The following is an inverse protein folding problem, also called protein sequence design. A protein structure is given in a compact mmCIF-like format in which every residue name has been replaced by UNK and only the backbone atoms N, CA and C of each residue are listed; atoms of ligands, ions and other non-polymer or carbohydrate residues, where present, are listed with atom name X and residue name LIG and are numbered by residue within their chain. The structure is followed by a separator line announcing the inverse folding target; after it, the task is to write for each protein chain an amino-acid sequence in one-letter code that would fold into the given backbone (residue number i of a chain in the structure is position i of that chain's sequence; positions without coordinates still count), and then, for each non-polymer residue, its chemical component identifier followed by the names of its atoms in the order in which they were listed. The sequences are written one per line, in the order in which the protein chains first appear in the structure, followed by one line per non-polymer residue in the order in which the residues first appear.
data_IF_831071478415
#
_entry.id   IF_831071478415
#
_cell.length_a   1.000
_cell.length_b   1.000
_cell.length_c   1.000
_cell.angle_alpha   90.00
_cell.angle_beta   90.00
_cell.angle_gamma   90.00
#
_symmetry.space_group_name_H-M   'P 1'
#
loop_
_entity.id
_entity.type
_entity.pdbx_description
1 polymer ?
#
# COMPACT_ATOMS: atom_id res chain seq x y z
N UNK A 1 17.81 -0.26 -50.38
CA UNK A 1 17.55 -0.15 -48.48
C UNK A 1 17.44 -1.65 -48.02
N UNK A 2 18.49 -2.03 -46.76
CA UNK A 2 18.89 -3.37 -46.77
C UNK A 2 17.42 -3.96 -45.51
N UNK A 3 17.09 -5.03 -45.39
CA UNK A 3 15.53 -5.80 -45.01
C UNK A 3 16.41 -6.09 -43.46
N UNK A 4 17.38 -5.45 -43.08
CA UNK A 4 17.10 -5.53 -41.64
C UNK A 4 16.81 -3.98 -40.85
N UNK A 5 17.02 -3.17 -41.48
CA UNK A 5 16.30 -1.66 -41.32
C UNK A 5 14.79 -1.89 -41.22
N UNK A 6 14.05 -2.37 -41.91
CA UNK A 6 12.82 -3.03 -42.12
C UNK A 6 12.22 -3.10 -41.36
N UNK A 7 12.91 -4.33 -40.13
CA UNK A 7 12.32 -5.22 -39.05
C UNK A 7 12.63 -4.12 -37.80
N UNK A 8 13.37 -3.67 -37.92
CA UNK A 8 13.57 -2.54 -37.03
C UNK A 8 12.61 -1.44 -36.59
N UNK A 9 12.16 -0.75 -37.58
CA UNK A 9 11.30 0.39 -37.85
C UNK A 9 10.10 -0.49 -37.36
N UNK A 10 9.21 -1.57 -37.81
CA UNK A 10 8.32 -2.81 -37.54
C UNK A 10 8.37 -2.54 -35.95
N UNK A 11 9.37 -3.22 -35.53
CA UNK A 11 9.48 -3.39 -34.24
C UNK A 11 9.24 -2.08 -32.86
N UNK A 12 9.27 -0.96 -33.54
CA UNK A 12 9.37 0.10 -33.04
C UNK A 12 8.11 1.11 -33.12
N UNK A 13 7.49 0.41 -33.79
CA UNK A 13 6.20 0.91 -34.71
C UNK A 13 4.92 0.22 -34.26
N UNK A 14 5.14 -1.10 -33.63
CA UNK A 14 4.59 -2.21 -32.91
C UNK A 14 4.56 -1.50 -31.27
N UNK A 15 5.96 -1.33 -30.96
CA UNK A 15 6.13 -1.21 -29.54
C UNK A 15 5.40 0.57 -28.98
N UNK A 16 5.30 1.14 -30.01
CA UNK A 16 5.05 2.63 -30.15
C UNK A 16 3.40 2.97 -30.53
N UNK A 17 2.84 1.56 -30.50
CA UNK A 17 1.13 1.53 -30.55
C UNK A 17 0.48 0.25 -29.81
N UNK A 18 1.49 -0.30 -29.32
CA UNK A 18 1.03 -0.96 -27.77
C UNK A 18 1.30 -0.09 -26.93
N UNK A 19 2.17 0.76 -26.68
CA UNK A 19 2.42 1.74 -25.46
C UNK A 19 1.23 2.85 -26.09
N UNK A 20 1.20 3.51 -26.78
CA UNK A 20 0.11 4.49 -27.37
C UNK A 20 -1.49 4.16 -27.05
N UNK A 21 -1.71 2.70 -27.45
CA UNK A 21 -3.13 1.92 -27.42
C UNK A 21 -3.33 2.31 -26.26
N UNK A 22 -2.39 1.35 -25.43
CA UNK A 22 -2.70 0.96 -23.93
C UNK A 22 -2.63 2.64 -23.13
N UNK A 23 -1.73 3.54 -23.67
CA UNK A 23 -2.10 4.75 -23.26
C UNK A 23 -3.74 5.55 -23.14
N UNK A 24 -3.57 5.51 -24.72
CA UNK A 24 -5.31 5.92 -24.69
C UNK A 24 -6.41 5.40 -24.11
N UNK A 25 -6.09 3.44 -24.28
CA UNK A 25 -7.36 2.88 -23.67
C UNK A 25 -7.08 3.32 -22.04
N UNK A 26 -5.70 3.17 -21.61
CA UNK A 26 -5.50 3.75 -19.70
C UNK A 26 -6.30 5.06 -19.85
N UNK A 27 -6.37 6.04 -20.86
CA UNK A 27 -7.52 7.75 -20.29
C UNK A 27 -8.68 7.52 -19.79
N UNK A 28 -9.27 6.74 -20.39
CA UNK A 28 -10.84 6.40 -20.25
C UNK A 28 -11.95 5.73 -19.35
N UNK A 29 -10.92 5.42 -18.13
CA UNK A 29 -11.08 4.74 -17.39
C UNK A 29 -10.68 4.71 -15.59
N UNK A 30 -10.59 6.16 -15.55
CA UNK A 30 -9.49 6.40 -14.35
C UNK A 30 -9.67 5.62 -12.88
N UNK A 31 -10.90 4.70 -12.28
CA UNK A 31 -10.77 4.13 -11.32
C UNK A 31 -10.13 2.54 -11.36
N UNK A 32 -10.44 2.43 -12.57
CA UNK A 32 -9.52 0.65 -12.75
C UNK A 32 -8.02 0.91 -12.84
N UNK A 33 -7.65 1.98 -13.44
CA UNK A 33 -6.56 1.73 -13.66
C UNK A 33 -5.46 2.07 -12.69
N UNK A 34 -5.51 2.73 -11.80
CA UNK A 34 -4.72 2.72 -10.35
C UNK A 34 -4.53 1.26 -9.83
N UNK A 35 -5.33 0.20 -10.19
CA UNK A 35 -5.17 -1.27 -9.69
C UNK A 35 -5.45 -2.19 -10.36
N UNK A 36 -4.22 -1.61 -11.63
CA UNK A 36 -3.66 -2.36 -12.85
C UNK A 36 -2.47 -2.76 -12.56
N UNK A 37 -1.82 -4.07 -11.81
CA UNK A 37 -1.00 -4.46 -11.16
C UNK A 37 0.84 -3.63 -11.76
N UNK A 38 0.50 -4.13 -13.38
CA UNK A 38 1.74 -3.11 -14.12
C UNK A 38 1.87 -1.76 -13.51
N UNK A 39 0.68 -0.90 -13.59
CA UNK A 39 0.48 0.58 -13.20
C UNK A 39 1.29 0.83 -11.76
N UNK A 40 0.77 0.39 -10.97
CA UNK A 40 1.26 0.09 -9.88
C UNK A 40 2.89 -0.01 -9.73
N UNK A 41 3.20 -1.64 -10.28
CA UNK A 41 4.84 -1.87 -10.47
C UNK A 41 5.31 -0.48 -11.07
N UNK A 42 5.25 -0.12 -12.37
CA UNK A 42 6.14 1.04 -13.20
C UNK A 42 5.98 2.22 -12.05
N UNK A 43 5.11 2.91 -11.21
CA UNK A 43 5.27 3.93 -10.46
C UNK A 43 6.15 3.67 -9.30
N UNK A 44 6.06 2.26 -9.27
CA UNK A 44 6.90 1.69 -7.81
C UNK A 44 8.28 1.93 -8.48
N UNK A 45 8.89 1.34 -9.62
CA UNK A 45 9.95 1.23 -10.20
C UNK A 45 10.47 2.76 -10.96
N UNK A 46 9.41 3.53 -10.90
CA UNK A 46 10.31 5.16 -11.54
C UNK A 46 10.59 5.66 -9.67
N UNK A 47 9.33 5.56 -8.89
CA UNK A 47 9.98 6.12 -7.61
C UNK A 47 11.61 5.56 -6.71
N UNK A 48 11.47 4.29 -7.12
CA UNK A 48 12.86 3.82 -6.95
C UNK A 48 14.35 4.45 -7.41
N UNK A 49 14.17 4.50 -8.71
CA UNK A 49 14.84 4.85 -9.91
C UNK A 49 15.18 6.68 -9.47
N UNK A 50 14.07 7.26 -9.08
CA UNK A 50 13.96 8.97 -8.52
C UNK A 50 14.84 8.83 -7.62
N UNK A 51 14.67 7.95 -6.30
CA UNK A 51 15.80 8.02 -5.38
C UNK A 51 16.78 8.19 -5.45
N UNK A 52 17.47 6.84 -6.27
CA UNK A 52 18.57 6.42 -6.96
C UNK A 52 19.31 7.45 -7.43
N UNK A 53 18.66 8.27 -7.81
CA UNK A 53 19.20 9.36 -8.99
C UNK A 53 19.44 10.39 -8.36
N UNK A 54 18.42 10.64 -6.98
CA UNK A 54 18.74 12.04 -5.95
C UNK A 54 20.02 11.92 -4.98
N UNK A 55 19.86 10.42 -4.84
CA UNK A 55 21.36 10.00 -3.91
C UNK A 55 22.72 9.98 -4.92
N UNK A 56 22.44 9.41 -5.78
CA UNK A 56 23.55 9.71 -6.73
C UNK A 56 23.82 11.17 -7.46
N UNK A 57 22.95 12.05 -7.50
CA UNK A 57 23.62 13.40 -7.81
C UNK A 57 23.78 14.17 -6.80
N UNK A 58 23.23 13.90 -5.67
CA UNK A 58 23.47 15.09 -4.47
C UNK A 58 24.48 14.56 -3.81
N UNK A 59 24.79 12.89 -3.31
CA UNK A 59 25.11 12.29 -2.41
C UNK A 59 27.03 12.02 -2.61
N UNK A 60 26.69 10.93 -3.49
CA UNK A 60 27.65 10.37 -4.36
C UNK A 60 28.94 11.06 -5.51
N UNK A 61 27.78 11.99 -5.62
CA UNK A 61 28.91 12.62 -6.92
C UNK A 61 29.19 13.76 -6.19
N UNK A 62 29.36 14.06 -5.41
CA UNK A 62 29.26 15.09 -4.37
C UNK A 62 31.03 15.55 -4.00
N UNK A 63 31.63 14.53 -4.36
CA UNK A 63 33.33 14.09 -3.93
C UNK A 63 33.65 15.00 -2.23
N UNK A 64 32.55 15.06 -1.45
CA UNK A 64 32.68 15.08 0.01
C UNK A 64 33.17 13.81 0.88
N UNK A 65 34.22 14.06 1.90
CA UNK A 65 34.08 12.67 2.71
C UNK A 65 32.93 12.74 3.54
N UNK A 66 32.89 11.43 3.43
CA UNK A 66 31.85 10.37 4.16
C UNK A 66 31.59 11.15 5.84
N UNK A 67 32.65 11.74 6.50
CA UNK A 67 33.23 12.02 7.53
C UNK A 67 32.89 13.01 8.05
N UNK A 68 32.69 14.07 6.83
CA UNK A 68 32.54 15.67 6.93
C UNK A 68 31.21 15.85 7.53
N UNK A 69 30.60 17.24 8.13
CA UNK A 69 29.31 17.40 8.90
C UNK A 69 28.46 17.81 7.79
N UNK A 70 29.24 18.35 6.18
CA UNK A 70 28.36 18.76 5.23
C UNK A 70 28.31 17.26 4.82
N UNK A 71 29.10 16.05 4.37
CA UNK A 71 28.16 15.06 4.01
C UNK A 71 26.90 14.41 4.54
N UNK A 72 27.18 14.65 6.31
CA UNK A 72 26.02 13.88 7.00
C UNK A 72 24.85 14.98 6.42
N UNK A 73 24.90 16.16 6.75
CA UNK A 73 23.85 17.06 5.89
C UNK A 73 23.16 16.39 4.79
N UNK A 74 24.10 16.44 3.38
CA UNK A 74 23.37 16.10 2.26
C UNK A 74 22.57 14.72 2.60
N UNK A 75 23.31 13.74 3.39
CA UNK A 75 22.51 12.55 3.59
C UNK A 75 21.26 12.59 4.07
N UNK A 76 21.29 13.40 5.15
CA UNK A 76 19.99 13.81 5.50
C UNK A 76 18.33 14.83 4.63
N UNK A 77 19.30 14.96 3.81
CA UNK A 77 18.92 16.40 2.61
C UNK A 77 18.18 14.79 1.34
N UNK A 78 19.22 13.92 0.96
CA UNK A 78 18.65 12.83 0.27
C UNK A 78 17.72 12.18 1.15
N UNK A 79 18.12 11.70 2.70
CA UNK A 79 16.77 11.17 2.87
C UNK A 79 15.42 11.48 3.25
N UNK A 80 15.29 12.63 3.14
CA UNK A 80 14.20 13.93 3.60
C UNK A 80 13.13 13.51 2.08
N UNK A 81 14.01 13.81 0.98
CA UNK A 81 13.30 13.95 -0.45
C UNK A 81 12.91 12.28 -1.06
N UNK A 82 14.04 11.49 -0.58
CA UNK A 82 13.28 10.35 -0.67
C UNK A 82 11.73 10.10 0.21
N UNK A 83 11.99 10.14 1.60
CA UNK A 83 10.81 9.47 2.27
C UNK A 83 9.46 10.11 1.83
N UNK A 84 9.62 11.54 1.33
CA UNK A 84 8.64 12.44 0.47
C UNK A 84 8.19 11.80 -0.93
N UNK A 85 9.26 11.20 -1.34
CA UNK A 85 8.73 10.46 -2.93
C UNK A 85 8.23 9.14 -2.49
N UNK A 86 9.02 7.89 -1.60
CA UNK A 86 7.74 7.08 -1.11
C UNK A 86 6.84 7.46 -0.76
N UNK A 87 6.33 8.51 0.17
CA UNK A 87 5.06 8.37 0.25
C UNK A 87 3.79 8.75 -0.60
N UNK A 88 4.63 9.33 -1.29
CA UNK A 88 3.93 9.67 -2.44
C UNK A 88 3.00 8.44 -3.25
N UNK A 89 4.16 7.79 -3.34
CA UNK A 89 3.81 6.46 -3.82
C UNK A 89 3.03 5.17 -3.23
N UNK A 90 3.47 5.10 -1.60
CA UNK A 90 2.26 5.38 -0.81
C UNK A 90 0.77 5.37 -0.78
N UNK A 91 0.73 6.89 -1.11
CA UNK A 91 -0.83 7.62 -1.41
C UNK A 91 -1.07 7.00 -2.69
N UNK A 92 -0.31 7.39 -3.47
CA UNK A 92 -0.38 6.88 -4.74
C UNK A 92 -0.98 5.36 -5.23
N UNK A 93 -0.60 4.55 -4.45
CA UNK A 93 -0.60 3.00 -4.74
C UNK A 93 -1.63 2.25 -3.27
N UNK A 94 -1.55 2.90 -2.35
CA UNK A 94 -2.27 2.87 -1.27
C UNK A 94 -2.53 1.05 -0.69
N UNK A 95 -3.33 0.92 0.20
CA UNK A 95 -3.41 -0.79 0.38
C UNK A 95 -2.06 -1.11 1.15
N UNK A 96 -1.57 -2.39 0.67
CA UNK A 96 -0.06 -2.74 1.23
C UNK A 96 1.00 -1.66 1.13
N UNK A 97 1.01 -0.44 0.27
CA UNK A 97 2.01 0.16 0.22
C UNK A 97 1.66 1.54 2.06
N UNK A 98 0.57 1.92 1.94
CA UNK A 98 -0.07 2.24 3.45
C UNK A 98 0.40 1.58 4.23
N UNK A 99 0.07 0.46 4.51
CA UNK A 99 0.39 -0.62 5.37
C UNK A 99 2.12 -0.27 5.47
N UNK A 100 2.95 -0.78 4.54
CA UNK A 100 4.33 -0.74 5.11
C UNK A 100 4.79 0.49 5.51
N UNK A 101 4.31 2.01 4.79
CA UNK A 101 4.69 3.21 5.52
C UNK A 101 4.50 3.48 6.92
N UNK A 102 3.01 2.83 6.99
CA UNK A 102 2.72 2.55 8.88
C UNK A 102 3.47 1.95 9.49
N UNK A 103 4.10 1.24 9.24
CA UNK A 103 5.40 0.08 9.58
C UNK A 103 6.43 1.04 9.86
N UNK A 104 6.88 1.68 8.98
CA UNK A 104 7.85 2.36 8.84
C UNK A 104 7.87 3.85 9.54
N UNK A 105 6.88 4.19 9.87
CA UNK A 105 6.86 5.06 10.78
C UNK A 105 6.71 4.85 12.63
N UNK A 106 6.54 3.50 12.34
CA UNK A 106 6.56 3.12 14.08
C UNK A 106 8.00 2.30 14.18
N UNK A 107 8.94 2.47 13.24
CA UNK A 107 10.58 1.73 13.50
C UNK A 107 11.60 3.39 13.92
N UNK A 108 10.74 3.52 14.97
CA UNK A 108 11.78 4.82 15.61
C UNK A 108 12.80 4.06 15.92
N UNK A 109 13.63 4.68 15.84
CA UNK A 109 15.34 4.26 16.63
C UNK A 109 15.90 3.71 15.47
N UNK A 110 15.47 2.69 14.54
CA UNK A 110 15.70 1.35 13.42
C UNK A 110 15.87 2.43 12.36
N UNK A 111 15.59 3.26 11.90
CA UNK A 111 15.81 3.90 10.77
C UNK A 111 15.98 5.58 10.81
N UNK A 112 16.14 6.40 9.56
CA UNK A 112 16.25 7.25 9.33
C UNK A 112 15.17 8.53 9.55
N UNK A 113 15.29 9.13 10.83
CA UNK A 113 14.21 10.04 11.13
C UNK A 113 13.56 10.85 9.91
N UNK A 114 13.92 11.21 9.12
CA UNK A 114 13.28 11.82 7.99
C UNK A 114 12.51 10.71 7.14
N UNK A 115 12.65 9.51 7.09
CA UNK A 115 11.54 8.65 6.72
C UNK A 115 10.41 8.21 7.70
N UNK A 116 11.12 7.96 9.09
CA UNK A 116 9.83 7.82 10.37
C UNK A 116 8.85 8.80 10.00
N UNK A 117 9.51 9.98 10.21
CA UNK A 117 8.59 11.29 10.51
C UNK A 117 7.73 11.68 9.18
N UNK A 118 8.23 11.74 8.36
CA UNK A 118 7.31 11.90 6.76
C UNK A 118 6.55 10.78 6.96
N UNK A 119 6.26 9.53 6.96
CA UNK A 119 5.41 8.32 7.07
C UNK A 119 4.27 8.26 8.50
N UNK A 120 4.37 9.09 9.53
CA UNK A 120 3.51 9.42 10.34
C UNK A 120 2.10 9.41 9.65
N UNK A 121 2.13 10.23 8.72
CA UNK A 121 0.68 11.07 8.43
C UNK A 121 -0.42 9.26 7.68
N UNK A 122 0.57 8.56 7.72
CA UNK A 122 -0.15 7.52 6.87
C UNK A 122 -0.66 6.69 8.02
N UNK A 123 -0.70 7.03 9.22
CA UNK A 123 -1.91 6.69 10.14
C UNK A 123 -3.12 7.46 10.41
N UNK A 124 -3.29 8.09 10.41
CA UNK A 124 -4.48 9.40 10.45
C UNK A 124 -5.37 9.63 9.20
N UNK A 125 -4.55 9.25 7.93
CA UNK A 125 -4.93 9.46 6.18
C UNK A 125 -5.24 8.35 5.96
N UNK A 126 -6.02 7.32 5.75
CA UNK A 126 -6.27 6.15 4.93
C UNK A 126 -7.51 6.43 4.10
N UNK A 127 -8.05 6.67 2.64
CA UNK A 127 -8.89 7.10 1.78
C UNK A 127 -10.00 6.14 2.17
N UNK A 128 -11.20 6.66 2.17
CA UNK A 128 -12.23 5.91 2.39
C UNK A 128 -13.13 5.74 0.32
N UNK A 129 -13.21 4.04 0.11
CA UNK A 129 -14.29 4.19 -0.68
C UNK A 129 -15.69 4.74 -0.59
N UNK A 130 -16.47 4.82 -1.70
CA UNK A 130 -17.59 5.08 -1.71
C UNK A 130 -18.52 3.85 -1.29
N UNK A 131 -19.54 4.37 -0.76
CA UNK A 131 -20.54 3.18 -0.34
C UNK A 131 -20.95 1.97 -1.32
N UNK A 132 -20.84 2.44 -2.69
CA UNK A 132 -21.68 1.47 -4.12
C UNK A 132 -20.08 0.46 -3.94
N UNK A 133 -18.88 0.51 -3.86
CA UNK A 133 -17.68 0.04 -3.53
C UNK A 133 -18.10 -1.13 -2.30
N UNK A 134 -18.38 -0.43 -1.15
CA UNK A 134 -18.79 -1.24 0.13
C UNK A 134 -19.53 -2.44 -0.30
N UNK A 135 -20.31 -2.02 -0.86
CA UNK A 135 -21.57 -3.12 -1.60
C UNK A 135 -21.43 -4.14 -2.25
N UNK A 136 -20.21 -3.43 -2.82
CA UNK A 136 -19.73 -4.60 -4.17
C UNK A 136 -18.73 -5.13 -3.17
N UNK A 137 -18.33 -5.16 -2.31
CA UNK A 137 -17.44 -6.16 -1.56
C UNK A 137 -18.57 -7.19 -0.71
N UNK A 138 -19.51 -6.34 -0.18
CA UNK A 138 -20.28 -7.13 0.65
C UNK A 138 -20.92 -8.78 0.20
N UNK A 139 -21.35 -7.87 -1.50
CA UNK A 139 -22.09 -9.15 -2.22
C UNK A 139 -21.39 -10.22 -2.89
N UNK A 140 -19.84 -10.01 -3.05
CA UNK A 140 -18.52 -10.65 -3.47
C UNK A 140 -18.47 -11.86 -2.36
N UNK A 141 -18.10 -11.41 -0.75
CA UNK A 141 -17.94 -11.92 0.08
C UNK A 141 -18.81 -12.70 0.37
N UNK A 142 -20.23 -11.92 0.77
CA UNK A 142 -21.31 -12.57 2.09
C UNK A 142 -22.31 -13.48 0.56
N UNK A 143 -22.17 -13.30 -0.76
CA UNK A 143 -22.82 -13.99 -1.86
C UNK A 143 -24.27 -13.35 -1.71
N UNK A 144 -24.72 -12.00 -1.20
CA UNK A 144 -26.18 -11.80 -0.39
C UNK A 144 -26.32 -10.53 -0.58
N UNK A 145 -27.12 -9.71 -1.08
CA UNK A 145 -27.40 -8.41 -1.15
C UNK A 145 -27.32 -7.31 0.19
N UNK A 146 -26.41 -6.52 0.27
CA UNK A 146 -26.52 -6.06 1.51
C UNK A 146 -27.71 -5.42 2.12
N UNK A 147 -28.61 -5.05 1.53
CA UNK A 147 -30.11 -4.81 1.69
C UNK A 147 -31.25 -6.25 2.53
N UNK A 148 -30.63 -7.15 2.37
CA UNK A 148 -31.39 -8.18 2.88
C UNK A 148 -30.64 -8.21 4.29
N UNK A 149 -29.32 -8.00 4.22
CA UNK A 149 -28.71 -8.21 5.51
C UNK A 149 -28.91 -7.17 6.64
N UNK A 150 -29.09 -5.86 6.18
CA UNK A 150 -28.69 -4.68 7.13
C UNK A 150 -30.13 -4.36 6.78
N UNK A 151 -30.72 -2.87 8.12
CA UNK A 151 -32.00 -2.26 7.87
C UNK A 151 -31.04 -1.22 7.38
N UNK A 152 -30.22 -0.77 8.30
CA UNK A 152 -29.52 0.44 7.22
C UNK A 152 -28.44 0.39 7.43
N UNK A 153 -27.11 1.07 6.85
CA UNK A 153 -25.32 0.82 7.21
C UNK A 153 -24.89 2.38 6.53
N UNK A 154 -24.52 2.89 7.46
CA UNK A 154 -24.38 4.49 7.33
C UNK A 154 -23.16 4.76 6.19
N UNK A 155 -23.48 5.79 5.17
CA UNK A 155 -22.37 5.82 3.81
C UNK A 155 -21.18 6.37 4.55
N UNK A 156 -21.23 7.18 5.38
CA UNK A 156 -20.05 7.25 6.32
C UNK A 156 -18.95 6.68 7.28
N UNK A 157 -17.75 6.63 7.10
CA UNK A 157 -17.45 4.86 7.96
C UNK A 157 -17.21 5.87 9.03
N UNK A 158 -17.09 5.08 10.00
CA UNK A 158 -16.56 5.35 11.50
C UNK A 158 -15.36 5.76 11.38
N UNK A 159 -14.71 4.87 10.46
CA UNK A 159 -12.99 4.99 10.66
C UNK A 159 -12.29 3.92 9.34
N UNK A 160 -11.73 4.39 8.43
CA UNK A 160 -10.47 3.99 7.61
C UNK A 160 -9.39 3.40 7.79
N UNK A 161 -8.52 2.37 7.65
CA UNK A 161 -7.76 1.75 8.14
C UNK A 161 -6.94 1.65 6.75
N UNK A 162 -5.34 0.94 6.96
CA UNK A 162 -5.00 1.04 5.74
C UNK A 162 -5.55 -0.11 4.52
N UNK A 163 -5.78 -1.20 4.95
CA UNK A 163 -6.60 -2.64 4.07
C UNK A 163 -7.90 -2.54 4.28
N UNK A 164 -8.96 -1.99 5.32
CA UNK A 164 -10.21 -1.76 5.17
C UNK A 164 -11.01 -0.35 5.90
N UNK A 165 -12.20 0.10 5.80
CA UNK A 165 -12.79 0.74 6.37
C UNK A 165 -13.47 -0.07 7.42
N UNK A 166 -14.89 0.54 8.07
CA UNK A 166 -15.06 0.21 9.06
C UNK A 166 -16.76 1.48 9.25
N UNK A 167 -17.75 0.67 8.84
CA UNK A 167 -19.38 1.53 8.85
C UNK A 167 -20.29 0.51 10.06
N UNK A 168 -20.65 1.87 10.81
CA UNK A 168 -22.07 1.61 11.21
C UNK A 168 -22.94 0.87 10.63
N UNK A 169 -23.54 -0.14 11.23
CA UNK A 169 -24.95 -0.79 10.37
C UNK A 169 -25.76 -1.00 11.54
N UNK A 170 -26.74 -1.61 11.05
CA UNK A 170 -28.20 -1.95 12.11
C UNK A 170 -28.54 -3.00 11.12
N UNK A 171 -28.77 -4.77 12.20
CA UNK A 171 -29.52 -5.50 11.54
C UNK A 171 -30.71 -5.35 10.92
N UNK A 172 -31.42 -6.71 10.40
CA UNK A 172 -32.71 -6.86 9.96
C UNK A 172 -33.36 -6.79 11.91
N UNK A 173 -32.85 -7.78 12.52
CA UNK A 173 -33.28 -7.48 13.95
C UNK A 173 -32.94 -6.60 14.96
N UNK A 174 -32.49 -5.34 14.45
CA UNK A 174 -32.14 -4.57 15.29
C UNK A 174 -30.57 -4.26 15.70
N UNK A 175 -30.08 -5.42 16.12
CA UNK A 175 -28.69 -5.27 16.25
C UNK A 175 -27.89 -4.16 15.89
N UNK A 176 -27.21 -3.50 16.66
CA UNK A 176 -26.33 -2.08 15.82
C UNK A 176 -25.09 -2.95 15.97
N UNK A 177 -24.50 -3.16 14.94
CA UNK A 177 -22.94 -3.53 14.32
C UNK A 177 -22.00 -2.03 13.98
N UNK A 178 -20.46 -2.65 13.68
CA UNK A 178 -19.39 -2.45 13.21
C UNK A 178 -19.23 -3.09 12.14
N UNK A 179 -19.52 -2.83 10.67
CA UNK A 179 -19.28 -3.47 9.50
C UNK A 179 -17.81 -3.21 8.93
N UNK A 180 -16.50 -4.08 8.73
CA UNK A 180 -15.55 -3.86 8.25
C UNK A 180 -15.08 -4.22 7.15
N UNK A 181 -14.70 -3.61 6.15
CA UNK A 181 -15.46 -4.03 4.48
C UNK A 181 -13.75 -3.94 4.17
N UNK A 182 -12.81 -4.81 3.49
CA UNK A 182 -11.93 -4.84 2.78
C UNK A 182 -11.93 -3.79 1.44
N UNK A 183 -10.92 -2.87 1.00
CA UNK A 183 -10.60 -1.98 0.23
C UNK A 183 -10.58 -2.85 -1.22
N UNK A 184 -11.63 -2.87 -2.14
CA UNK A 184 -11.07 -3.33 -3.01
C UNK A 184 -10.40 -3.77 -4.07
N UNK A 185 -9.44 -2.59 -4.16
CA UNK A 185 -8.10 -2.72 -4.53
C UNK A 185 -7.08 -3.57 -3.85
N UNK A 186 -7.52 -3.98 -2.71
CA UNK A 186 -6.37 -5.04 -2.03
C UNK A 186 -6.51 -6.12 -1.81
N UNK A 187 -7.70 -6.91 -2.28
CA UNK A 187 -8.15 -8.60 -2.33
C UNK A 187 -7.38 -9.20 -3.52
N UNK A 188 -7.29 -8.31 -4.74
CA UNK A 188 -6.86 -8.57 -6.42
C UNK A 188 -4.94 -7.75 -6.42
N UNK A 189 -4.54 -7.17 -5.96
CA UNK A 189 -3.21 -5.97 -5.61
C UNK A 189 -2.20 -6.83 -4.28
N UNK A 190 -2.59 -7.20 -3.25
CA UNK A 190 -2.00 -7.14 -2.52
C UNK A 190 -0.72 -8.40 -2.67
N UNK A 191 -1.00 -9.22 -3.24
CA UNK A 191 0.04 -10.35 -3.47
C UNK A 191 1.09 -10.13 -4.93
N UNK A 192 0.81 -8.82 -5.52
CA UNK A 192 1.27 -8.39 -6.87
C UNK A 192 2.50 -7.64 -6.35
N UNK A 193 1.84 -6.70 -5.25
CA UNK A 193 2.20 -5.37 -4.45
C UNK A 193 3.14 -5.65 -3.54
N UNK A 194 2.99 -7.24 -2.85
CA UNK A 194 4.62 -7.47 -1.97
C UNK A 194 5.46 -8.08 -3.28
N UNK A 195 5.15 -8.90 -4.21
CA UNK A 195 6.22 -9.34 -4.80
C UNK A 195 6.79 -8.00 -5.22
N UNK A 196 6.29 -6.89 -5.66
CA UNK A 196 6.43 -5.63 -6.08
C UNK A 196 8.07 -5.12 -5.23
N UNK A 197 7.11 -5.12 -4.00
CA UNK A 197 8.25 -4.85 -3.09
C UNK A 197 9.69 -5.50 -2.86
N UNK A 198 9.21 -6.61 -2.63
CA UNK A 198 10.30 -8.02 -2.67
C UNK A 198 11.54 -7.16 -3.75
N UNK A 199 10.77 -7.18 -4.67
CA UNK A 199 12.08 -7.05 -6.02
C UNK A 199 13.30 -5.89 -6.11
N UNK A 200 11.79 -4.53 -5.05
CA UNK A 200 12.39 -3.18 -5.36
C UNK A 200 13.78 -3.37 -4.00
N UNK A 201 13.35 -3.75 -2.91
CA UNK A 201 14.11 -3.59 -1.88
C UNK A 201 15.82 -4.42 -2.48
N UNK A 202 14.80 -5.59 -2.75
CA UNK A 202 15.96 -6.59 -3.60
C UNK A 202 17.38 -5.38 -4.61
N UNK A 203 16.70 -4.79 -5.18
CA UNK A 203 17.15 -3.84 -6.01
C UNK A 203 17.98 -2.49 -5.32
N UNK A 204 17.16 -1.91 -4.46
CA UNK A 204 17.81 -0.52 -3.16
C UNK A 204 18.81 -1.63 -2.44
N UNK A 205 19.04 -3.21 -2.07
CA UNK A 205 19.98 -3.56 -1.28
C UNK A 205 21.07 -3.38 -2.00
N UNK A 206 21.49 -3.63 -3.57
CA UNK A 206 22.22 -3.74 -4.41
C UNK A 206 22.88 -2.19 -4.20
N UNK A 207 22.18 -1.31 -4.48
CA UNK A 207 22.93 0.15 -4.48
C UNK A 207 22.98 0.95 -3.37
N UNK A 208 22.42 0.11 -1.85
CA UNK A 208 22.24 0.53 -0.83
C UNK A 208 22.81 -0.13 0.24
N UNK A 209 24.13 -0.65 0.15
CA UNK A 209 24.68 -2.11 0.81
C UNK A 209 24.02 -1.96 2.41
N UNK A 210 24.14 -0.94 3.15
CA UNK A 210 23.71 -0.02 4.39
C UNK A 210 22.39 -0.10 4.78
N UNK A 211 21.80 -0.76 3.84
CA UNK A 211 19.93 -0.50 4.12
C UNK A 211 19.66 -1.95 3.87
N UNK A 212 19.49 -2.87 4.45
CA UNK A 212 19.29 -4.56 5.14
C UNK A 212 18.02 -4.32 5.20
N UNK A 213 16.98 -3.87 4.11
CA UNK A 213 15.45 -4.19 5.01
C UNK A 213 14.56 -4.75 4.36
N UNK A 214 15.47 -6.42 3.80
CA UNK A 214 14.60 -7.44 3.07
C UNK A 214 13.28 -8.08 4.69
N UNK A 215 14.28 -7.49 5.71
CA UNK A 215 13.66 -8.23 6.70
C UNK A 215 12.39 -7.51 7.19
N UNK A 216 12.03 -6.34 6.61
CA UNK A 216 10.24 -5.80 6.77
C UNK A 216 9.71 -6.63 5.48
N UNK A 217 10.07 -6.64 4.50
CA UNK A 217 9.49 -7.08 3.13
C UNK A 217 9.31 -8.81 4.16
N UNK A 218 10.24 -9.55 4.41
CA UNK A 218 9.29 -10.81 5.36
C UNK A 218 8.63 -10.44 6.22
N UNK A 219 8.43 -9.76 7.03
CA UNK A 219 7.60 -9.62 8.34
C UNK A 219 6.30 -9.19 7.47
N UNK A 220 6.66 -7.90 6.50
CA UNK A 220 5.12 -7.75 5.98
C UNK A 220 4.49 -8.67 5.33
N UNK A 221 5.28 -9.95 4.44
CA UNK A 221 5.14 -10.80 3.58
C UNK A 221 4.15 -11.80 4.60
N UNK A 222 4.36 -12.18 5.90
CA UNK A 222 3.71 -13.02 6.73
C UNK A 222 2.29 -12.16 7.50
N UNK A 223 2.98 -10.93 6.93
CA UNK A 223 1.55 -10.46 8.44
C UNK A 223 0.11 -10.08 7.31
N UNK A 224 0.49 -9.54 6.32
CA UNK A 224 -0.69 -8.91 5.14
C UNK A 224 -1.54 -10.07 4.74
N UNK A 225 -0.52 -11.16 5.02
CA UNK A 225 -2.27 -12.53 4.48
C UNK A 225 -2.77 -12.64 6.02
N UNK A 226 -2.31 -12.59 7.02
CA UNK A 226 -3.29 -13.09 8.21
C UNK A 226 -3.96 -11.34 8.44
N UNK A 227 -3.49 -10.52 7.90
CA UNK A 227 -4.79 -9.05 8.40
C UNK A 227 -5.26 -9.16 6.99
N UNK A 228 -5.45 -9.88 5.88
CA UNK A 228 -6.43 -9.92 5.02
C UNK A 228 -7.46 -11.20 5.03
N UNK A 229 -6.99 -11.95 6.67
CA UNK A 229 -8.30 -12.72 6.79
C UNK A 229 -8.96 -12.64 8.35
N UNK A 230 -10.31 -11.64 7.70
CA UNK A 230 -10.60 -11.73 8.50
C UNK A 230 -11.50 -12.35 9.37
N UNK A 231 -11.46 -13.81 8.95
CA UNK A 231 -12.45 -15.27 9.65
C UNK A 231 -11.65 -15.14 10.87
N UNK A 232 -10.10 -15.28 10.47
CA UNK A 232 -9.55 -15.52 11.47
C UNK A 232 -8.93 -14.44 12.55
N UNK A 233 -9.31 -13.08 12.37
CA UNK A 233 -9.51 -12.06 13.01
C UNK A 233 -10.65 -12.48 13.87
N UNK A 234 -11.50 -12.50 13.59
CA UNK A 234 -12.73 -13.14 14.36
C UNK A 234 -13.33 -13.98 15.15
N UNK A 235 -12.23 -14.97 14.64
CA UNK A 235 -11.88 -16.11 15.83
C UNK A 235 -11.21 -15.88 16.85
N UNK A 236 -9.86 -14.65 16.91
CA UNK A 236 -8.90 -14.28 17.65
C UNK A 236 -10.04 -14.01 18.63
N UNK A 237 -10.68 -12.69 18.03
CA UNK A 237 -11.86 -11.83 18.81
C UNK A 237 -12.42 -12.56 19.72
N UNK A 238 -13.03 -13.74 19.58
CA UNK A 238 -13.87 -14.63 20.36
C UNK A 238 -12.77 -15.37 21.47
N UNK A 239 -11.82 -15.47 20.75
CA UNK A 239 -10.65 -16.26 21.46
C UNK A 239 -10.31 -15.31 23.19
N UNK A 240 -10.25 -14.20 22.49
CA UNK A 240 -9.91 -13.15 23.34
C UNK A 240 -11.10 -12.88 24.84
N UNK A 241 -12.41 -13.01 23.83
CA UNK A 241 -13.96 -12.97 24.55
C UNK A 241 -13.53 -13.55 25.74
N UNK A 242 -13.27 -15.32 25.72
CA UNK A 242 -13.28 -16.07 26.59
C UNK A 242 -12.00 -16.18 27.64
N UNK A 243 -10.71 -15.27 26.91
CA UNK A 243 -9.69 -15.88 27.91
C UNK A 243 -9.78 -14.44 28.89
N UNK A 244 -10.65 -13.48 28.67
CA UNK A 244 -10.55 -12.51 29.30
C UNK A 244 -12.19 -12.29 30.28
N UNK A 245 -13.23 -13.24 30.10
CA UNK A 245 -14.37 -13.25 30.65
C UNK A 245 -14.40 -13.21 32.21
N UNK A 246 -13.23 -13.03 33.21
CA UNK A 246 -13.17 -13.46 34.14
C UNK A 246 -12.96 -11.53 34.72
N UNK A 247 -12.89 -10.47 33.60
CA UNK A 247 -12.27 -8.89 33.54
C UNK A 247 -13.89 -8.02 33.36
N UNK A 248 -14.64 -7.81 34.51
CA UNK A 248 -15.28 -6.94 34.54
C UNK A 248 -15.34 -5.65 33.89
N UNK A 249 -14.34 -4.98 33.57
CA UNK A 249 -14.21 -3.95 33.11
C UNK A 249 -13.97 -3.80 31.55
N UNK A 250 -13.40 -4.83 31.11
CA UNK A 250 -12.60 -5.33 29.81
C UNK A 250 -14.42 -5.52 29.00
N UNK A 251 -14.50 -5.18 28.18
CA UNK A 251 -16.05 -5.40 27.11
C UNK A 251 -15.37 -5.93 25.79
N UNK A 252 -15.14 -7.25 25.41
CA UNK A 252 -15.09 -7.57 23.90
C UNK A 252 -16.67 -8.08 22.97
N UNK A 253 -16.22 -6.98 22.15
CA UNK A 253 -17.62 -6.98 21.08
C UNK A 253 -17.67 -8.26 20.13
N UNK A 254 -18.59 -8.99 20.89
CA UNK A 254 -19.39 -10.11 20.04
C UNK A 254 -19.14 -10.20 18.57
N UNK A 255 -18.37 -10.83 17.92
CA UNK A 255 -18.94 -10.85 16.66
C UNK A 255 -19.83 -12.02 15.88
#
# INVERSE_FOLDING_TARGET
MNRLNIRRVIKYATLGSVVGGTFLSLKANDYQLNSIGIVRLSRAAITVFGIGSTYNKNLYKSGISKDSPEYKSLKSFCHQQAAEQLLELCCINKGVYIKVGQHIAALDYLLPKEYVQTMKILHSHAPANKLDDVYKVIREDLKQDPNEIFSSIDPEPLGTASLAQVHKAVLKDGTVVAVKVQHPYVQGNAKVDMKTMEVLVSLVSWFFPEFKFQWLVDETKKNIPQELNFEQEGHNAEKVAKMFRYLDWLVVPKI
#
